data_IF_609901428386
#
_entry.id   IF_609901428386
#
_cell.length_a   1.000
_cell.length_b   1.000
_cell.length_c   1.000
_cell.angle_alpha   90.00
_cell.angle_beta   90.00
_cell.angle_gamma   90.00
#
_symmetry.space_group_name_H-M   'P 1'
#
loop_
_entity.id
_entity.type
_entity.pdbx_description
1 polymer ?
#
# COMPACT_ATOMS: atom_id res chain seq x y z
N UNK A 1 -5.03 -19.79 19.74
CA UNK A 1 -4.09 -18.18 19.33
C UNK A 1 -4.78 -18.34 17.50
N UNK A 2 -5.29 -17.19 17.05
CA UNK A 2 -5.90 -17.27 15.85
C UNK A 2 -5.34 -17.17 14.98
N UNK A 3 -5.40 -17.67 13.58
CA UNK A 3 -4.19 -18.13 12.56
C UNK A 3 -5.42 -18.02 11.45
N UNK A 4 -4.46 -17.32 10.31
CA UNK A 4 -5.46 -16.86 9.10
C UNK A 4 -4.44 -17.19 7.87
N UNK A 5 -5.16 -17.85 6.78
CA UNK A 5 -4.91 -18.44 5.91
C UNK A 5 -5.43 -17.26 4.74
N UNK A 6 -4.28 -16.73 3.77
CA UNK A 6 -4.19 -15.84 2.73
C UNK A 6 -4.88 -16.54 1.38
N UNK A 7 -5.01 -17.45 1.17
CA UNK A 7 -5.81 -18.42 0.35
C UNK A 7 -6.99 -19.33 0.80
N UNK A 8 -7.52 -19.20 1.86
CA UNK A 8 -8.58 -20.15 2.52
C UNK A 8 -9.82 -19.50 3.41
N UNK A 9 -9.08 -18.60 3.93
CA UNK A 9 -9.87 -17.64 5.09
C UNK A 9 -10.22 -16.38 4.66
N UNK A 10 -11.52 -16.14 4.28
CA UNK A 10 -11.96 -14.93 3.97
C UNK A 10 -11.91 -13.64 4.98
N UNK A 11 -12.07 -14.00 6.41
CA UNK A 11 -11.67 -13.45 7.52
C UNK A 11 -9.48 -12.53 7.22
N UNK A 12 -9.44 -13.20 6.63
CA UNK A 12 -7.68 -13.03 6.22
C UNK A 12 -8.03 -10.98 6.10
N UNK A 13 -8.78 -10.95 5.19
CA UNK A 13 -8.57 -9.44 4.85
C UNK A 13 -9.60 -8.81 5.93
N UNK A 14 -8.73 -8.70 7.17
CA UNK A 14 -9.16 -7.83 8.00
C UNK A 14 -8.15 -6.30 8.54
N UNK A 15 -9.16 -5.63 9.56
CA UNK A 15 -7.99 -4.37 9.97
C UNK A 15 -8.86 -4.73 11.38
N UNK A 16 -8.25 -3.76 12.00
CA UNK A 16 -8.58 -3.43 13.98
C UNK A 16 -9.83 -2.13 13.56
N UNK A 17 -10.69 -1.64 13.97
CA UNK A 17 -11.70 -1.02 14.19
C UNK A 17 -11.41 0.94 13.49
N UNK A 18 -9.98 0.98 14.22
CA UNK A 18 -10.02 2.49 13.82
C UNK A 18 -8.95 2.88 12.45
N UNK A 19 -8.84 1.35 11.70
CA UNK A 19 -8.79 1.38 10.27
C UNK A 19 -9.43 1.12 9.21
N UNK A 20 -10.67 0.90 9.80
CA UNK A 20 -11.60 0.17 8.71
C UNK A 20 -12.07 1.32 7.51
N UNK A 21 -12.20 2.55 8.07
CA UNK A 21 -12.58 3.45 6.67
C UNK A 21 -11.14 3.71 5.76
N UNK A 22 -10.13 3.54 6.15
CA UNK A 22 -8.78 3.60 5.12
C UNK A 22 -8.70 2.14 4.30
N UNK A 23 -9.42 0.76 4.66
CA UNK A 23 -9.17 0.02 4.42
C UNK A 23 -10.77 0.15 3.34
N UNK A 24 -11.93 0.60 3.64
CA UNK A 24 -13.16 0.78 2.70
C UNK A 24 -12.45 1.72 1.55
N UNK A 25 -11.98 2.16 2.17
CA UNK A 25 -11.44 3.52 0.84
C UNK A 25 -10.18 2.82 0.10
N UNK A 26 -9.47 2.11 0.80
CA UNK A 26 -8.38 1.36 0.09
C UNK A 26 -9.03 0.83 -1.74
N UNK A 27 -10.15 -0.14 -1.04
CA UNK A 27 -10.36 -1.56 -1.89
C UNK A 27 -11.26 -0.41 -2.90
N UNK A 28 -11.13 0.76 -3.16
CA UNK A 28 -11.91 1.35 -4.10
C UNK A 28 -10.77 1.36 -5.40
N UNK A 29 -9.95 1.77 -4.89
CA UNK A 29 -8.63 1.88 -6.33
C UNK A 29 -7.95 0.72 -6.01
N UNK A 30 -8.11 -0.57 -6.24
CA UNK A 30 -7.73 -1.77 -6.32
C UNK A 30 -7.14 -2.85 -5.58
N UNK A 31 -7.32 -2.12 -4.33
CA UNK A 31 -5.91 -2.89 -3.25
C UNK A 31 -6.87 -3.43 -2.32
N UNK A 32 -6.54 -4.53 -1.75
CA UNK A 32 -6.89 -5.72 -0.60
C UNK A 32 -6.10 -5.38 0.26
N UNK A 33 -6.37 -5.44 1.50
CA UNK A 33 -5.66 -5.29 2.86
C UNK A 33 -5.39 -5.40 3.91
N UNK A 34 -4.41 -5.88 4.61
CA UNK A 34 -5.05 -6.50 5.83
C UNK A 34 -3.98 -6.12 7.16
N UNK A 35 -4.29 -5.80 8.62
CA UNK A 35 -3.22 -5.19 9.60
C UNK A 35 -3.74 -6.41 10.67
N UNK A 36 -2.82 -6.29 11.04
CA UNK A 36 -2.07 -7.66 12.00
C UNK A 36 -1.33 -6.54 12.87
N UNK A 37 -1.94 -6.44 14.60
CA UNK A 37 -0.61 -5.70 15.21
C UNK A 37 -0.26 -7.03 16.09
N UNK A 38 1.06 -6.71 16.50
CA UNK A 38 1.49 -7.72 17.40
C UNK A 38 0.98 -7.43 18.82
N UNK A 39 0.78 -5.84 19.48
CA UNK A 39 0.26 -5.91 20.35
C UNK A 39 -1.13 -4.88 20.88
N UNK A 40 -1.14 -4.20 21.22
CA UNK A 40 -2.36 -3.10 21.09
C UNK A 40 -2.49 -2.39 19.61
N UNK A 41 -3.68 -3.13 19.30
CA UNK A 41 -3.68 -1.96 17.70
C UNK A 41 -4.16 -0.51 17.99
N UNK A 42 -4.58 -0.23 19.20
CA UNK A 42 -4.95 1.75 19.23
C UNK A 42 -3.95 2.37 19.88
N UNK A 43 -2.54 1.47 20.07
CA UNK A 43 -1.12 2.06 20.91
C UNK A 43 -0.48 2.32 19.74
N UNK A 44 0.09 3.33 19.24
CA UNK A 44 0.81 4.24 17.99
C UNK A 44 2.25 3.72 18.02
N UNK A 45 2.73 2.97 19.64
CA UNK A 45 3.97 2.35 19.24
C UNK A 45 4.03 0.44 18.93
N UNK A 46 2.69 0.24 18.99
CA UNK A 46 2.95 -1.04 18.72
C UNK A 46 3.20 -1.38 17.38
N UNK A 47 4.03 -2.71 17.28
CA UNK A 47 4.28 -2.62 15.71
C UNK A 47 3.01 -3.26 15.43
N UNK A 48 3.39 -3.33 13.54
CA UNK A 48 2.13 -3.62 12.87
C UNK A 48 2.54 -4.48 11.41
N UNK A 49 2.06 -5.48 11.19
CA UNK A 49 2.19 -6.03 9.83
C UNK A 49 0.57 -5.57 9.10
N UNK A 50 1.23 -5.27 7.72
CA UNK A 50 0.49 -4.46 6.74
C UNK A 50 0.72 -5.11 5.26
N UNK A 51 -0.58 -6.49 5.26
CA UNK A 51 -0.60 -7.11 3.84
C UNK A 51 -1.31 -6.22 2.87
N UNK A 52 -0.89 -6.30 2.18
CA UNK A 52 -0.82 -5.47 0.68
C UNK A 52 -0.94 -5.99 -0.58
N UNK A 53 -2.38 -6.08 -1.31
CA UNK A 53 -2.68 -6.67 -2.40
C UNK A 53 -2.69 -5.85 -3.38
N UNK A 54 -2.00 -5.57 -3.89
CA UNK A 54 -1.87 -4.61 -5.74
C UNK A 54 -2.43 -5.53 -6.75
N UNK A 55 -2.79 -4.62 -7.64
CA UNK A 55 -3.44 -4.94 -8.60
C UNK A 55 -2.22 -4.62 -9.71
N UNK A 56 -2.22 -5.54 -11.43
CA UNK A 56 -1.59 -5.00 -11.95
C UNK A 56 -0.80 -3.61 -12.60
N UNK A 57 0.18 -2.96 -12.21
CA UNK A 57 0.93 -2.33 -12.44
C UNK A 57 0.41 -0.93 -11.75
N UNK A 58 -0.08 -1.36 -10.64
CA UNK A 58 -0.56 -0.13 -9.50
C UNK A 58 1.04 0.55 -9.35
N UNK A 59 0.60 1.57 -8.14
CA UNK A 59 1.99 2.37 -8.59
C UNK A 59 1.56 2.75 -7.14
N UNK A 60 2.63 2.95 -6.23
CA UNK A 60 2.85 3.49 -5.02
C UNK A 60 3.81 4.49 -5.02
N UNK A 61 2.93 5.69 -5.34
CA UNK A 61 4.07 6.85 -5.36
C UNK A 61 5.52 7.29 -4.08
N UNK A 62 5.96 8.09 -4.43
CA UNK A 62 7.45 8.27 -3.78
C UNK A 62 7.23 8.61 -2.53
N UNK A 63 7.49 8.62 -1.23
CA UNK A 63 6.56 8.27 0.35
C UNK A 63 7.87 8.04 1.38
N UNK A 64 8.04 8.09 2.75
CA UNK A 64 7.71 7.80 3.72
C UNK A 64 7.06 7.61 4.99
N UNK A 65 7.95 6.80 5.72
CA UNK A 65 6.83 6.30 6.92
C UNK A 65 7.77 7.33 8.04
N UNK A 66 7.11 7.18 9.74
CA UNK A 66 7.55 7.91 10.49
C UNK A 66 8.29 6.85 11.38
N UNK A 67 8.50 5.87 11.12
CA UNK A 67 9.42 4.93 11.65
C UNK A 67 10.19 3.63 10.79
N UNK A 68 11.33 2.94 11.14
CA UNK A 68 11.48 2.13 10.52
C UNK A 68 10.92 0.88 9.97
N UNK A 69 10.62 0.39 8.79
CA UNK A 69 9.96 -1.37 8.28
C UNK A 69 11.08 -1.75 7.79
N UNK A 70 10.60 -2.80 7.27
CA UNK A 70 10.85 -3.31 6.03
C UNK A 70 9.27 -4.20 4.98
N UNK A 71 9.90 -4.35 3.89
CA UNK A 71 8.86 -5.02 3.34
C UNK A 71 9.11 -6.40 2.63
N UNK A 72 8.98 -7.59 2.48
CA UNK A 72 9.10 -8.53 1.90
C UNK A 72 7.90 -9.04 0.70
N UNK A 73 8.05 -9.79 -0.13
CA UNK A 73 7.12 -9.77 -1.52
C UNK A 73 6.93 -11.21 -1.45
N UNK A 74 5.94 -11.45 -1.29
CA UNK A 74 4.92 -12.81 -1.12
C UNK A 74 4.49 -13.21 -2.62
N UNK A 75 3.83 -12.53 -2.98
CA UNK A 75 3.91 -13.25 -4.24
C UNK A 75 3.86 -12.24 -5.71
N UNK A 76 3.80 -12.33 -6.83
CA UNK A 76 4.25 -11.87 -7.82
C UNK A 76 5.15 -10.32 -8.09
N UNK A 77 5.62 -9.53 -8.29
CA UNK A 77 6.86 -8.80 -8.17
C UNK A 77 6.75 -7.20 -8.16
N UNK A 78 7.39 -6.72 -7.92
CA UNK A 78 7.55 -5.38 -7.01
C UNK A 78 8.88 -4.40 -7.67
N UNK A 79 8.20 -3.57 -8.58
CA UNK A 79 9.57 -2.52 -8.93
C UNK A 79 9.59 -1.56 -8.45
N UNK A 80 11.25 -1.38 -7.22
CA UNK A 80 11.50 -0.45 -6.82
C UNK A 80 12.82 0.52 -7.04
N UNK A 81 13.19 1.42 -7.57
CA UNK A 81 14.29 1.94 -7.46
C UNK A 81 15.15 1.79 -8.45
N UNK A 82 14.90 1.20 -9.55
CA UNK A 82 15.63 0.31 -10.93
C UNK A 82 15.86 -1.41 -10.34
N UNK A 83 15.07 -1.57 -9.68
CA UNK A 83 15.17 -3.18 -9.07
C UNK A 83 13.56 -3.88 -9.20
N UNK A 84 13.53 -4.94 -9.74
CA UNK A 84 12.57 -6.19 -9.58
C UNK A 84 12.74 -6.79 -8.80
N UNK A 85 11.75 -7.03 -7.47
CA UNK A 85 11.89 -7.79 -6.57
C UNK A 85 11.13 -8.92 -6.57
N UNK A 86 11.56 -9.91 -5.97
CA UNK A 86 10.29 -11.30 -5.99
C UNK A 86 10.30 -12.00 -4.56
N UNK A 87 9.58 -12.74 -4.79
CA UNK A 87 9.08 -13.29 -3.43
C UNK A 87 10.38 -14.08 -2.77
N UNK A 88 10.26 -13.39 -1.23
CA UNK A 88 11.30 -13.53 -0.39
C UNK A 88 12.42 -12.43 -0.72
N UNK A 89 12.04 -11.61 -1.37
CA UNK A 89 12.96 -10.19 -1.42
C UNK A 89 12.83 -9.75 -0.71
N UNK A 90 13.70 -8.57 0.42
CA UNK A 90 13.36 -7.44 1.32
C UNK A 90 14.00 -6.18 0.85
N UNK A 91 13.14 -5.40 1.24
CA UNK A 91 13.24 -4.05 1.17
C UNK A 91 13.13 -3.25 2.68
N UNK A 92 14.39 -2.43 3.06
CA UNK A 92 14.18 -1.79 3.92
C UNK A 92 14.08 -0.29 3.97
N UNK A 93 13.56 0.37 4.92
CA UNK A 93 13.80 1.84 5.24
C UNK A 93 14.15 2.54 6.08
N UNK A 94 14.90 3.51 6.50
CA UNK A 94 14.66 4.08 7.70
C UNK A 94 13.58 4.99 7.88
N UNK A 95 13.12 5.74 9.39
CA UNK A 95 12.22 6.53 9.48
C UNK A 95 12.37 7.69 8.85
N UNK A 96 11.45 8.22 8.53
CA UNK A 96 11.44 9.34 7.77
C UNK A 96 12.41 9.68 5.96
N UNK A 97 12.86 8.30 5.65
CA UNK A 97 13.54 8.11 4.71
C UNK A 97 12.59 7.85 2.82
N UNK A 98 13.00 9.04 2.60
CA UNK A 98 11.89 8.69 0.55
C UNK A 98 12.10 7.74 0.17
N UNK A 99 11.49 6.90 -0.26
CA UNK A 99 11.67 5.61 -1.58
C UNK A 99 10.56 5.23 -2.41
N UNK A 100 10.89 4.68 -3.40
CA UNK A 100 10.07 4.36 -4.39
C UNK A 100 9.64 5.83 -5.41
N UNK A 101 9.27 5.65 -6.85
CA UNK A 101 7.94 4.98 -6.54
C UNK A 101 8.25 3.39 -6.33
N UNK A 102 7.12 2.52 -6.00
CA UNK A 102 6.81 1.39 -6.18
C UNK A 102 5.72 1.36 -7.22
N UNK A 103 5.89 -0.02 -8.28
CA UNK A 103 4.77 -0.24 -9.21
C UNK A 103 5.02 -2.24 -9.08
N UNK A 104 3.68 -2.57 -9.04
CA UNK A 104 3.41 -3.76 -9.55
C UNK A 104 3.51 -4.72 -10.75
N UNK A 105 3.88 -5.50 -10.32
CA UNK A 105 4.26 -6.23 -11.89
C UNK A 105 3.20 -6.68 -13.02
N UNK A 106 3.01 -7.49 -13.88
CA UNK A 106 2.03 -7.47 -14.82
C UNK A 106 0.91 -8.64 -13.86
N UNK A 107 1.26 -9.72 -13.01
CA UNK A 107 0.53 -9.92 -12.43
C UNK A 107 -0.04 -9.84 -11.05
N UNK A 108 0.36 -8.36 -10.89
CA UNK A 108 0.06 -7.79 -9.77
C UNK A 108 1.20 -8.07 -8.58
N UNK A 109 1.01 -7.81 -7.17
CA UNK A 109 1.62 -8.26 -6.07
C UNK A 109 1.61 -8.37 -4.78
N UNK A 110 1.58 -8.97 -3.71
CA UNK A 110 1.34 -9.05 -2.76
C UNK A 110 2.69 -9.20 -1.48
N UNK A 111 2.60 -8.05 -0.75
CA UNK A 111 3.56 -7.63 -0.25
C UNK A 111 2.90 -7.98 1.55
N UNK A 112 3.88 -7.94 2.52
CA UNK A 112 4.09 -7.91 4.04
C UNK A 112 4.77 -6.64 4.31
N UNK A 113 4.79 -5.88 4.50
CA UNK A 113 5.37 -4.74 5.39
C UNK A 113 4.97 -4.76 7.01
N UNK A 114 5.92 -4.92 7.26
CA UNK A 114 6.27 -4.49 8.73
C UNK A 114 6.17 -3.01 9.46
N UNK A 115 5.90 -2.29 9.87
CA UNK A 115 6.41 -1.60 10.76
C UNK A 115 6.65 -1.60 11.80
N UNK A 116 7.87 -0.57 12.44
CA UNK A 116 7.97 -0.80 13.58
C UNK A 116 7.14 -0.60 14.86
N UNK A 117 6.41 0.83 14.03
CA UNK A 117 5.27 1.78 15.14
C UNK A 117 3.95 1.36 14.15
N UNK A 118 2.79 1.55 14.36
CA UNK A 118 1.30 1.56 13.88
C UNK A 118 1.30 2.73 13.27
N UNK A 119 1.94 4.01 13.79
CA UNK A 119 1.86 5.11 13.33
C UNK A 119 2.61 5.16 11.65
N UNK A 120 3.40 4.41 11.68
CA UNK A 120 3.72 3.91 10.10
C UNK A 120 2.82 3.15 9.29
N UNK A 121 1.67 2.80 9.74
CA UNK A 121 1.08 2.00 9.00
C UNK A 121 -0.28 2.93 8.08
N UNK A 122 -0.38 4.35 8.60
CA UNK A 122 -1.42 5.55 8.50
C UNK A 122 -0.82 6.67 8.18
N UNK A 123 0.54 7.02 8.92
CA UNK A 123 1.25 8.23 8.55
C UNK A 123 2.08 7.87 7.17
N UNK A 124 2.09 8.86 6.42
CA UNK A 124 2.68 9.01 5.05
C UNK A 124 3.46 10.21 4.88
N UNK A 125 4.26 10.64 4.88
CA UNK A 125 5.13 11.86 4.56
C UNK A 125 5.50 11.49 2.84
N UNK A 126 5.13 12.68 2.40
CA UNK A 126 5.32 13.11 1.24
C UNK A 126 6.19 14.19 0.30
N UNK A 127 6.82 14.39 -0.49
CA UNK A 127 7.67 15.43 -0.59
C UNK A 127 6.84 16.19 -1.77
N UNK A 128 6.70 17.64 -1.78
CA UNK A 128 6.09 18.45 -2.17
C UNK A 128 6.59 19.15 -3.27
N UNK A 129 6.46 19.43 -4.57
CA UNK A 129 7.12 20.22 -5.28
C UNK A 129 8.16 21.67 -5.02
N UNK A 130 7.58 22.29 -4.07
CA UNK A 130 8.39 23.20 -3.66
C UNK A 130 9.70 22.80 -2.32
N UNK A 131 9.62 21.18 -2.93
CA UNK A 131 10.59 20.48 -1.95
C UNK A 131 10.20 20.29 -0.09
N UNK A 132 9.29 21.22 0.42
CA UNK A 132 8.88 20.70 1.21
C UNK A 132 8.31 19.05 2.10
N UNK A 133 7.89 19.07 2.84
CA UNK A 133 7.26 17.59 3.41
C UNK A 133 6.17 17.90 3.66
N UNK A 134 5.08 16.64 3.16
CA UNK A 134 3.41 16.90 3.98
C UNK A 134 3.64 16.08 4.34
N UNK A 135 3.27 15.67 5.73
CA UNK A 135 2.57 14.26 6.29
C UNK A 135 1.11 14.16 6.21
N UNK A 136 0.67 13.29 5.84
CA UNK A 136 -1.08 12.68 5.36
C UNK A 136 -1.40 11.75 6.54
N UNK A 137 -2.38 11.68 7.41
CA UNK A 137 -3.23 10.80 8.76
C UNK A 137 -4.12 10.15 7.21
N UNK A 138 -3.79 8.82 6.93
CA UNK A 138 -4.60 7.61 5.91
C UNK A 138 -5.73 7.62 6.44
N UNK A 139 -6.17 7.51 7.41
CA UNK A 139 -7.16 7.29 8.57
C UNK A 139 -7.93 8.66 8.36
N UNK A 140 -7.81 9.75 8.16
CA UNK A 140 -8.69 10.86 7.81
C UNK A 140 -8.93 11.59 6.85
N UNK A 141 -7.48 11.53 6.06
CA UNK A 141 -7.40 11.82 4.84
C UNK A 141 -6.75 10.76 3.86
N UNK A 142 -7.20 10.12 3.46
CA UNK A 142 -7.17 8.59 2.68
C UNK A 142 -6.86 9.43 0.99
N UNK A 143 -7.72 9.94 0.74
CA UNK A 143 -8.31 10.35 -0.88
C UNK A 143 -6.73 11.59 -0.89
N UNK A 144 -6.26 12.58 0.02
CA UNK A 144 -5.16 13.32 -0.24
C UNK A 144 -4.29 12.48 -0.18
N UNK A 145 -3.86 11.42 0.44
CA UNK A 145 -2.79 10.86 0.47
C UNK A 145 -2.50 10.06 -0.74
N UNK A 146 -3.81 9.67 -0.90
CA UNK A 146 -3.80 8.66 -2.89
C UNK A 146 -4.06 9.30 -4.09
N UNK A 147 -4.12 10.92 -3.85
CA UNK A 147 -5.17 11.59 -4.88
C UNK A 147 -4.28 10.89 -6.21
N UNK A 148 -3.38 10.56 -6.77
CA UNK A 148 -3.31 10.12 -8.11
C UNK A 148 -3.23 8.85 -8.75
N UNK A 149 -4.09 8.10 -7.77
CA UNK A 149 -3.96 6.45 -7.47
C UNK A 149 -5.50 6.40 -7.60
N UNK A 150 -6.56 7.50 -6.98
CA UNK A 150 -7.91 7.85 -6.58
C UNK A 150 -8.25 8.32 -8.29
N UNK A 151 -7.69 9.27 -8.77
CA UNK A 151 -7.72 10.08 -9.62
C UNK A 151 -7.50 8.64 -11.26
N UNK A 152 -6.54 8.04 -10.95
CA UNK A 152 -6.07 6.75 -12.22
C UNK A 152 -7.71 5.87 -11.69
N UNK A 153 -7.84 5.44 -10.90
CA UNK A 153 -8.92 4.27 -10.96
C UNK A 153 -10.20 5.06 -11.22
N UNK A 154 -10.02 5.76 -10.55
CA UNK A 154 -11.78 6.67 -11.26
C UNK A 154 -12.04 6.86 -12.79
N UNK A 155 -10.69 7.08 -13.68
CA UNK A 155 -10.77 7.51 -14.61
C UNK A 155 -10.88 5.55 -15.57
N UNK A 156 -9.95 5.10 -14.87
CA UNK A 156 -10.21 3.14 -15.40
C UNK A 156 -11.35 3.15 -15.35
N UNK A 157 -12.37 2.72 -14.37
CA UNK A 157 -13.51 2.62 -13.62
C UNK A 157 -14.78 3.39 -15.13
N UNK A 158 -14.41 4.83 -15.58
CA UNK A 158 -14.80 5.42 -16.11
C UNK A 158 -15.46 4.86 -17.59
N UNK A 159 -13.46 4.43 -18.05
CA UNK A 159 -13.66 4.04 -19.60
C UNK A 159 -14.10 2.29 -19.80
N UNK A 160 -14.30 1.79 -18.05
CA UNK A 160 -15.16 0.45 -18.30
C UNK A 160 -16.36 0.56 -18.14
N UNK A 161 -16.91 1.93 -17.97
CA UNK A 161 -18.48 2.06 -18.07
C UNK A 161 -18.77 2.14 -19.45
N UNK A 162 -17.55 3.12 -19.94
CA UNK A 162 -17.80 3.72 -21.36
C UNK A 162 -17.85 2.80 -22.14
N UNK A 163 -17.39 1.20 -22.22
CA UNK A 163 -17.10 0.06 -22.91
C UNK A 163 -15.68 0.50 -23.81
N UNK A 164 -14.66 1.00 -23.47
CA UNK A 164 -13.69 1.62 -24.24
C UNK A 164 -12.74 0.02 -24.01
N UNK A 165 -11.95 0.00 -24.73
CA UNK A 165 -11.01 -0.76 -24.92
C UNK A 165 -10.16 -0.25 -23.68
N UNK A 166 -9.59 -1.30 -23.14
CA UNK A 166 -8.18 -0.57 -22.37
C UNK A 166 -6.87 -1.04 -22.63
N UNK A 167 -6.57 0.41 -23.52
CA UNK A 167 -4.86 0.46 -24.63
C UNK A 167 -4.10 0.42 -23.07
N UNK A 168 -4.15 -0.04 -22.73
CA UNK A 168 -2.46 0.11 -21.13
C UNK A 168 -1.42 -0.29 -21.95
N UNK A 169 -1.22 -1.33 -23.12
CA UNK A 169 -0.16 -1.71 -23.75
C UNK A 169 0.17 -0.78 -24.68
N UNK A 170 0.70 0.33 -24.40
CA UNK A 170 1.60 0.77 -25.92
C UNK A 170 2.62 1.69 -25.02
N UNK A 171 3.74 1.59 -24.93
CA UNK A 171 4.79 2.53 -25.05
C UNK A 171 6.02 1.61 -24.71
N UNK A 172 6.77 1.29 -25.49
CA UNK A 172 8.13 0.67 -25.23
C UNK A 172 9.19 1.80 -25.25
#
# INVERSE_FOLDING_TARGET
MPTYSLDHDAEYWQSPDRFQSMFEQASTIGNRASLFAIGDPNDDDTPMAFILQMEPGFVITRHAHPCDRFETIVRGTLEVDGRTLGPGDVLMHAANELYGPKTAGPDGCITVEVFAKAVGAYERITEQPDGSRKTTNLIDDFQGGFAEQVERFEAIKKAREAGEPNNSHERI
#
